data_IF_252279201717
#
_entry.id   IF_252279201717
#
_cell.length_a   1.000
_cell.length_b   1.000
_cell.length_c   1.000
_cell.angle_alpha   90.00
_cell.angle_beta   90.00
_cell.angle_gamma   90.00
#
_symmetry.space_group_name_H-M   'P 1'
#
loop_
_entity.id
_entity.type
_entity.pdbx_description
1 polymer ?
#
# COMPACT_ATOMS: atom_id res chain seq x y z
N UNK A 1 -21.02 -63.44 63.13
CA UNK A 1 -20.26 -62.66 64.12
C UNK A 1 -19.70 -61.40 62.57
N UNK A 2 -19.99 -60.31 63.02
CA UNK A 2 -19.06 -59.26 63.76
C UNK A 2 -18.27 -58.76 61.95
N UNK A 3 -18.12 -57.59 61.82
CA UNK A 3 -18.27 -56.31 62.02
C UNK A 3 -17.40 -55.47 61.00
N UNK A 4 -18.41 -53.81 60.34
CA UNK A 4 -17.67 -53.23 59.79
C UNK A 4 -16.35 -52.33 60.88
N UNK A 5 -16.19 -51.00 59.70
CA UNK A 5 -15.89 -50.70 58.97
C UNK A 5 -14.29 -50.42 58.87
N UNK A 6 -13.70 -50.08 57.85
CA UNK A 6 -12.02 -49.33 57.60
C UNK A 6 -12.26 -48.47 56.93
N UNK A 7 -12.48 -47.16 56.82
CA UNK A 7 -11.93 -45.50 56.23
C UNK A 7 -11.22 -46.02 54.82
N UNK A 8 -12.32 -45.23 53.54
CA UNK A 8 -11.80 -44.47 52.22
C UNK A 8 -10.62 -43.33 53.03
N UNK A 9 -9.63 -43.56 52.33
CA UNK A 9 -8.81 -42.45 51.85
C UNK A 9 -8.29 -42.00 50.87
N UNK A 10 -8.51 -40.47 50.21
CA UNK A 10 -9.12 -40.12 49.13
C UNK A 10 -7.36 -40.30 48.37
N UNK A 11 -7.56 -40.56 47.06
CA UNK A 11 -6.42 -40.25 46.22
C UNK A 11 -5.89 -38.31 46.16
N UNK A 12 -5.93 -37.96 46.65
CA UNK A 12 -5.47 -36.46 47.25
C UNK A 12 -4.71 -36.06 48.27
N UNK A 13 -3.82 -36.93 49.07
CA UNK A 13 -3.16 -37.19 49.92
C UNK A 13 -1.71 -37.33 49.42
N UNK A 14 -1.29 -37.40 48.29
CA UNK A 14 0.65 -37.44 47.94
C UNK A 14 0.42 -36.45 46.94
N UNK A 15 -0.25 -35.21 46.58
CA UNK A 15 0.25 -34.33 46.02
C UNK A 15 0.52 -33.36 46.77
N UNK A 16 0.56 -32.82 48.07
CA UNK A 16 0.99 -31.92 48.77
C UNK A 16 2.89 -31.92 49.71
N UNK A 17 3.37 -32.96 48.86
CA UNK A 17 4.88 -32.89 49.50
C UNK A 17 5.57 -32.74 48.35
N UNK A 18 6.20 -31.34 48.20
CA UNK A 18 6.50 -30.45 47.00
C UNK A 18 8.14 -30.82 46.78
N UNK A 19 8.83 -30.86 46.05
CA UNK A 19 8.42 -29.59 44.99
C UNK A 19 9.22 -29.79 43.10
N UNK A 20 8.51 -29.25 42.35
CA UNK A 20 8.70 -29.51 41.08
C UNK A 20 10.45 -29.14 40.61
N UNK A 21 11.03 -30.17 40.46
CA UNK A 21 12.63 -29.98 40.28
C UNK A 21 12.68 -30.38 38.59
N UNK A 22 11.93 -29.32 37.45
CA UNK A 22 11.58 -29.70 35.96
C UNK A 22 10.75 -28.84 35.97
N UNK A 23 11.59 -27.31 36.06
CA UNK A 23 10.86 -26.10 35.01
C UNK A 23 11.85 -25.40 34.76
N UNK A 24 13.02 -26.29 34.17
CA UNK A 24 13.97 -25.38 33.69
C UNK A 24 13.20 -24.81 32.28
N UNK A 25 12.77 -23.67 32.87
CA UNK A 25 11.33 -22.96 31.58
C UNK A 25 13.02 -22.19 30.99
N UNK A 26 13.23 -22.80 30.03
CA UNK A 26 13.58 -21.68 29.27
C UNK A 26 12.59 -20.84 28.81
N UNK A 27 12.78 -19.38 29.68
CA UNK A 27 12.64 -18.56 30.33
C UNK A 27 12.84 -17.48 28.46
N UNK A 28 11.83 -17.66 27.56
CA UNK A 28 12.07 -16.88 26.55
C UNK A 28 11.52 -15.90 26.57
N UNK A 29 11.84 -15.04 26.87
CA UNK A 29 11.46 -13.37 27.21
C UNK A 29 11.32 -12.73 25.88
N UNK A 30 10.07 -12.47 25.57
CA UNK A 30 9.88 -11.46 24.44
C UNK A 30 10.56 -10.50 23.92
N UNK A 31 10.90 -9.90 25.42
CA UNK A 31 11.70 -8.44 25.24
C UNK A 31 13.01 -8.63 24.61
N UNK A 32 13.53 -9.70 24.80
CA UNK A 32 15.06 -10.14 24.16
C UNK A 32 15.12 -10.20 22.37
N UNK A 33 13.72 -10.53 22.11
CA UNK A 33 13.86 -10.88 20.97
C UNK A 33 13.35 -10.15 19.93
N UNK A 34 12.75 -9.56 19.97
CA UNK A 34 11.96 -8.11 19.47
C UNK A 34 13.43 -7.28 19.45
N UNK A 35 14.10 -7.00 20.54
CA UNK A 35 15.23 -6.03 20.57
C UNK A 35 16.32 -6.48 19.83
N UNK A 36 16.65 -7.65 19.59
CA UNK A 36 17.60 -8.84 18.36
C UNK A 36 16.95 -8.65 16.66
N UNK A 37 16.08 -8.85 17.01
CA UNK A 37 15.41 -8.51 15.23
C UNK A 37 15.25 -7.22 14.95
N UNK A 38 14.94 -6.50 15.86
CA UNK A 38 15.01 -4.93 15.49
C UNK A 38 16.10 -4.34 15.16
N UNK A 39 17.30 -5.25 16.19
CA UNK A 39 18.76 -4.61 15.34
C UNK A 39 19.23 -5.34 14.33
N UNK A 40 19.25 -6.20 13.81
CA UNK A 40 19.04 -6.97 12.69
C UNK A 40 18.31 -6.71 11.58
N UNK A 41 17.46 -5.80 11.45
CA UNK A 41 16.80 -5.30 10.80
C UNK A 41 17.23 -3.76 10.05
N UNK A 42 17.61 -3.05 11.14
CA UNK A 42 18.29 -1.89 11.33
C UNK A 42 19.62 -1.92 10.70
N UNK A 43 20.68 -3.21 11.07
CA UNK A 43 22.39 -3.72 10.60
C UNK A 43 21.71 -4.32 9.08
N UNK A 44 20.77 -4.59 8.12
CA UNK A 44 20.19 -4.72 7.14
C UNK A 44 20.18 -3.94 6.20
N UNK A 45 19.23 -2.98 6.80
CA UNK A 45 19.54 -1.63 5.89
C UNK A 45 20.56 -0.87 5.83
N UNK A 46 20.90 -1.16 6.60
CA UNK A 46 22.05 -0.03 6.80
C UNK A 46 23.37 -0.53 5.78
N UNK A 47 23.64 -1.80 5.62
CA UNK A 47 24.49 -2.58 4.92
C UNK A 47 24.36 -2.43 3.37
N UNK A 48 22.45 -2.22 3.16
CA UNK A 48 21.67 -2.41 1.73
C UNK A 48 22.36 -1.03 1.09
N UNK A 49 22.44 0.05 1.64
CA UNK A 49 22.61 1.71 1.51
C UNK A 49 23.44 1.77 0.69
N UNK A 50 24.80 0.62 0.79
CA UNK A 50 26.22 1.36 0.48
C UNK A 50 26.45 0.12 -1.06
N UNK A 51 25.48 0.01 -1.99
CA UNK A 51 26.26 -0.41 -2.84
C UNK A 51 24.82 0.45 -4.44
N UNK A 52 25.82 1.49 -4.48
CA UNK A 52 25.01 2.16 -5.88
C UNK A 52 26.33 3.11 -6.80
N UNK A 53 28.03 2.44 -6.85
CA UNK A 53 28.54 3.63 -7.43
C UNK A 53 29.94 2.84 -8.29
N UNK A 54 28.66 2.18 -9.52
CA UNK A 54 28.96 2.13 -10.80
C UNK A 54 28.88 3.24 -11.71
N UNK A 55 29.85 3.77 -11.39
CA UNK A 55 29.84 5.06 -12.55
C UNK A 55 29.29 4.20 -14.16
N UNK A 56 28.37 5.25 -14.58
CA UNK A 56 27.86 5.06 -16.41
C UNK A 56 29.04 5.61 -17.02
N UNK A 57 29.24 5.15 -17.76
CA UNK A 57 30.06 5.63 -19.33
C UNK A 57 28.63 6.38 -20.15
N UNK A 58 28.38 7.25 -19.66
CA UNK A 58 27.52 8.06 -21.28
C UNK A 58 28.21 8.16 -22.23
N UNK A 59 27.49 6.85 -23.36
CA UNK A 59 27.88 7.02 -24.37
C UNK A 59 26.78 7.30 -25.65
N UNK A 60 27.02 8.57 -25.61
CA UNK A 60 26.31 9.27 -26.20
C UNK A 60 26.63 9.51 -27.89
N UNK A 61 25.87 8.46 -28.60
CA UNK A 61 26.13 8.71 -29.98
C UNK A 61 26.03 9.98 -30.61
N UNK A 62 27.10 10.86 -31.18
CA UNK A 62 26.39 12.36 -31.64
C UNK A 62 26.10 11.58 -32.81
N UNK A 63 24.91 12.16 -33.11
CA UNK A 63 25.00 11.96 -34.65
C UNK A 63 25.20 12.72 -35.65
N UNK A 64 26.26 12.31 -36.62
CA UNK A 64 26.41 13.52 -37.64
C UNK A 64 25.73 13.68 -38.61
N UNK A 65 24.75 13.61 -38.02
CA UNK A 65 23.02 14.00 -39.29
C UNK A 65 23.08 15.66 -38.92
N UNK A 66 23.31 16.15 -40.26
CA UNK A 66 23.16 17.69 -39.80
C UNK A 66 21.82 18.00 -39.22
N UNK A 67 21.89 18.59 -37.47
CA UNK A 67 20.76 18.79 -36.88
C UNK A 67 19.91 19.34 -38.35
N UNK A 68 18.55 18.99 -38.58
CA UNK A 68 17.46 19.81 -39.18
C UNK A 68 17.30 21.02 -38.82
N UNK A 69 17.52 21.77 -39.45
CA UNK A 69 17.03 23.52 -39.45
C UNK A 69 16.16 23.62 -38.66
N UNK A 70 16.11 24.02 -37.56
CA UNK A 70 14.93 24.19 -36.90
C UNK A 70 14.52 25.51 -37.34
N UNK A 71 13.22 25.50 -37.50
CA UNK A 71 12.76 25.88 -37.61
C UNK A 71 12.13 26.65 -36.95
N UNK A 72 11.72 28.18 -36.96
CA UNK A 72 11.07 28.55 -35.96
C UNK A 72 10.11 28.50 -35.20
N UNK A 73 10.03 27.93 -33.79
CA UNK A 73 8.57 27.43 -33.19
C UNK A 73 7.70 28.74 -33.39
N UNK A 74 7.09 28.27 -33.98
CA UNK A 74 5.05 28.87 -33.70
C UNK A 74 4.61 29.10 -32.19
N UNK A 75 4.99 30.03 -31.40
CA UNK A 75 3.65 30.29 -30.36
C UNK A 75 2.13 30.52 -30.42
N UNK A 76 1.73 29.98 -29.73
CA UNK A 76 -0.01 30.56 -30.06
C UNK A 76 0.07 30.02 -28.82
N UNK A 77 -1.04 31.03 -28.31
CA UNK A 77 -1.79 31.34 -26.96
C UNK A 77 -3.41 31.56 -26.85
N UNK A 78 -3.84 30.58 -26.78
CA UNK A 78 -5.89 30.83 -26.29
C UNK A 78 -5.90 30.55 -25.65
N UNK A 79 -7.13 31.39 -25.12
CA UNK A 79 -8.34 31.40 -24.40
C UNK A 79 -9.54 30.86 -25.12
N UNK A 80 -9.73 30.04 -24.09
CA UNK A 80 -11.53 29.62 -24.47
C UNK A 80 -12.13 29.21 -23.03
N UNK A 81 -13.66 28.81 -23.32
CA UNK A 81 -14.15 27.91 -21.91
C UNK A 81 -14.62 27.04 -22.85
N UNK A 82 -14.49 26.17 -21.76
CA UNK A 82 -15.52 24.79 -22.00
C UNK A 82 -16.16 24.35 -20.87
N UNK A 83 -17.46 24.23 -21.77
CA UNK A 83 -18.93 24.27 -21.04
C UNK A 83 -19.07 22.43 -20.71
N UNK A 84 -18.96 21.65 -19.64
CA UNK A 84 -19.44 20.63 -19.73
C UNK A 84 -20.71 20.95 -19.30
N UNK A 85 -21.82 20.36 -20.07
CA UNK A 85 -23.42 20.26 -19.61
C UNK A 85 -23.67 19.03 -19.23
N UNK A 86 -23.79 18.68 -17.81
CA UNK A 86 -23.92 17.30 -17.35
C UNK A 86 -25.63 16.96 -17.34
N UNK A 87 -26.47 18.09 -17.36
CA UNK A 87 -28.18 17.87 -17.48
C UNK A 87 -28.85 19.14 -17.98
N UNK A 88 -29.84 19.36 -18.13
CA UNK A 88 -30.50 19.55 -18.79
C UNK A 88 -31.23 19.69 -20.25
N UNK A 89 -31.91 19.77 -21.34
CA UNK A 89 -32.94 19.31 -22.35
C UNK A 89 -31.90 18.59 -23.12
N UNK A 90 -30.50 19.54 -23.35
CA UNK A 90 -29.34 18.94 -24.09
C UNK A 90 -27.95 18.77 -23.53
N UNK A 91 -27.55 17.78 -23.04
CA UNK A 91 -26.45 17.50 -22.12
C UNK A 91 -25.36 17.22 -23.50
N UNK A 92 -24.25 17.39 -22.79
CA UNK A 92 -22.83 17.93 -24.17
C UNK A 92 -22.19 16.55 -23.46
N UNK A 93 -22.64 16.36 -22.16
CA UNK A 93 -21.66 15.09 -21.43
C UNK A 93 -22.26 14.17 -20.97
N UNK A 94 -22.50 13.02 -21.71
CA UNK A 94 -23.16 11.84 -21.18
C UNK A 94 -22.61 10.81 -20.88
N UNK A 95 -22.75 9.97 -19.21
CA UNK A 95 -22.00 8.59 -18.99
C UNK A 95 -22.69 7.87 -19.75
N UNK A 96 -21.40 6.78 -20.30
CA UNK A 96 -21.43 5.65 -21.48
C UNK A 96 -21.15 4.52 -20.82
N UNK A 97 -20.18 4.72 -19.44
CA UNK A 97 -20.24 3.26 -18.32
C UNK A 97 -19.92 3.86 -17.26
N UNK A 98 -20.29 2.99 -16.19
CA UNK A 98 -19.78 2.72 -14.51
C UNK A 98 -19.13 1.21 -14.51
N UNK A 99 -18.70 1.47 -13.04
CA UNK A 99 -18.42 0.02 -12.39
C UNK A 99 -19.47 0.09 -11.23
N UNK A 100 -19.76 -0.97 -10.60
CA UNK A 100 -20.56 -1.16 -9.44
C UNK A 100 -20.58 0.10 -8.16
N UNK A 101 -18.81 -0.08 -8.02
CA UNK A 101 -18.46 0.97 -7.02
C UNK A 101 -18.47 2.75 -7.18
N UNK A 102 -18.74 2.52 -8.00
CA UNK A 102 -19.08 4.02 -9.20
C UNK A 102 -19.60 4.40 -7.91
N UNK A 103 -20.53 4.87 -7.91
CA UNK A 103 -21.94 5.06 -7.03
C UNK A 103 -21.45 5.46 -5.84
N UNK A 104 -21.00 4.34 -4.97
CA UNK A 104 -20.13 4.72 -3.29
C UNK A 104 -18.87 5.60 -3.45
N UNK A 105 -18.24 5.77 -4.68
CA UNK A 105 -16.81 6.39 -4.89
C UNK A 105 -17.42 8.22 -4.80
N UNK A 106 -16.51 8.66 -3.61
CA UNK A 106 -16.66 10.12 -3.39
C UNK A 106 -16.49 10.70 -4.94
N UNK A 107 -15.69 10.18 -5.26
CA UNK A 107 -14.90 10.72 -6.59
C UNK A 107 -15.60 10.29 -7.84
N UNK A 108 -16.46 9.74 -8.07
CA UNK A 108 -17.47 8.41 -9.25
C UNK A 108 -15.91 8.02 -9.93
N UNK A 109 -15.11 7.24 -9.49
CA UNK A 109 -14.40 6.53 -10.07
C UNK A 109 -14.73 5.70 -10.88
N UNK A 110 -14.40 5.09 -11.86
CA UNK A 110 -14.35 4.07 -12.94
C UNK A 110 -15.98 4.89 -13.62
N UNK A 111 -16.06 5.96 -13.48
CA UNK A 111 -17.46 6.36 -14.47
C UNK A 111 -16.71 7.11 -16.27
N UNK A 112 -16.91 6.49 -16.72
CA UNK A 112 -16.74 7.39 -18.35
C UNK A 112 -17.61 8.01 -18.99
N UNK A 113 -17.26 9.42 -19.14
CA UNK A 113 -18.38 10.07 -20.16
C UNK A 113 -17.93 10.72 -21.12
N UNK A 114 -18.80 10.30 -22.19
CA UNK A 114 -18.67 10.54 -24.01
C UNK A 114 -18.97 12.43 -23.83
N UNK A 115 -18.56 13.29 -23.93
CA UNK A 115 -18.21 14.39 -24.22
C UNK A 115 -18.18 15.37 -25.61
N UNK A 116 -19.24 16.14 -26.14
CA UNK A 116 -19.46 16.82 -26.95
C UNK A 116 -19.44 18.35 -26.94
N UNK A 117 -18.91 19.09 -26.10
CA UNK A 117 -18.94 20.43 -25.37
C UNK A 117 -18.57 21.49 -26.13
N UNK A 118 -19.40 22.90 -26.05
CA UNK A 118 -18.46 23.68 -27.06
C UNK A 118 -17.23 24.55 -26.35
N UNK A 119 -16.64 25.17 -27.61
CA UNK A 119 -15.93 26.14 -27.10
C UNK A 119 -16.35 27.59 -27.17
N UNK A 120 -15.95 28.48 -26.50
CA UNK A 120 -16.26 29.44 -26.59
C UNK A 120 -15.82 30.99 -25.80
N UNK A 121 -15.10 32.12 -26.35
CA UNK A 121 -14.78 33.28 -26.17
C UNK A 121 -15.15 33.27 -24.99
N UNK A 122 -15.75 33.60 -24.26
CA UNK A 122 -16.63 33.93 -22.90
C UNK A 122 -17.53 32.39 -22.29
N UNK A 123 -17.39 32.95 -20.80
CA UNK A 123 -18.02 31.77 -19.84
C UNK A 123 -19.89 31.64 -20.39
N UNK A 124 -20.21 32.65 -20.92
CA UNK A 124 -21.98 32.65 -21.02
C UNK A 124 -22.48 31.25 -21.67
#
# INVERSE_FOLDING_TARGET
>A
ASSSPSQTRTTGDLEKRFPPMAKLLVTFSPRLTTTTVVAAVVLFLSCFGFATAAKRPRGFLVSERPAPVLRREKLSHFRFYWHDIVSGPNPTAVPVARAPSTNASATAFGMVVMIDDPLTEGPE
#
